data_IF_481278983848
#
_entry.id   IF_481278983848
#
_cell.length_a   1.000
_cell.length_b   1.000
_cell.length_c   1.000
_cell.angle_alpha   90.00
_cell.angle_beta   90.00
_cell.angle_gamma   90.00
#
_symmetry.space_group_name_H-M   'P 1'
#
loop_
_entity.id
_entity.type
_entity.pdbx_description
1 polymer ?
#
# COMPACT_ATOMS: atom_id res chain seq x y z
N UNK A 1 73.48 -44.23 0.31
CA UNK A 1 73.03 -44.22 -0.99
C UNK A 1 71.48 -43.88 -0.66
N UNK A 2 71.18 -43.06 -0.90
CA UNK A 2 69.40 -42.35 -0.60
C UNK A 2 68.63 -42.76 -1.12
N UNK A 3 67.48 -43.15 -0.83
CA UNK A 3 66.22 -43.19 -2.17
C UNK A 3 65.35 -41.82 -2.09
N UNK A 4 65.40 -41.73 -3.32
CA UNK A 4 64.86 -40.64 -3.81
C UNK A 4 63.67 -40.51 -3.43
N UNK A 5 62.43 -39.08 -3.02
CA UNK A 5 61.32 -39.37 -2.89
C UNK A 5 60.47 -38.81 -4.32
N UNK A 6 59.33 -39.67 -4.70
CA UNK A 6 58.59 -39.47 -5.90
C UNK A 6 57.87 -38.38 -5.81
N UNK A 7 58.66 -37.15 -6.57
CA UNK A 7 58.28 -35.94 -7.03
C UNK A 7 56.83 -36.25 -8.02
N UNK A 8 55.58 -35.90 -7.12
CA UNK A 8 54.19 -35.88 -8.41
C UNK A 8 54.60 -35.07 -9.28
N UNK A 9 54.33 -35.12 -10.42
CA UNK A 9 54.49 -34.40 -11.76
C UNK A 9 53.30 -33.62 -11.27
N UNK A 10 52.77 -32.17 -11.75
CA UNK A 10 51.99 -31.50 -11.35
C UNK A 10 50.99 -31.10 -12.87
N UNK A 11 50.35 -32.34 -12.93
CA UNK A 11 49.27 -32.38 -14.35
C UNK A 11 48.36 -31.77 -14.05
N UNK A 12 47.82 -30.71 -14.65
CA UNK A 12 46.79 -29.85 -15.56
C UNK A 12 45.69 -30.06 -14.57
N UNK A 13 45.42 -29.06 -14.08
CA UNK A 13 43.83 -28.79 -13.06
C UNK A 13 42.89 -28.48 -14.52
N UNK A 14 41.93 -28.59 -14.97
CA UNK A 14 41.04 -28.31 -15.63
C UNK A 14 40.31 -26.76 -15.57
N UNK A 15 40.78 -26.06 -16.41
CA UNK A 15 40.23 -24.41 -16.36
C UNK A 15 38.97 -24.41 -16.02
N UNK A 16 38.64 -23.76 -15.27
CA UNK A 16 37.48 -23.63 -14.50
C UNK A 16 36.70 -22.45 -15.57
N UNK A 17 35.58 -22.95 -15.97
CA UNK A 17 34.67 -22.61 -17.08
C UNK A 17 34.09 -21.21 -16.64
N UNK A 18 34.30 -20.01 -16.98
CA UNK A 18 33.84 -18.92 -16.76
C UNK A 18 32.05 -18.78 -16.36
N UNK A 19 32.21 -19.08 -15.09
CA UNK A 19 30.41 -18.77 -14.69
C UNK A 19 30.10 -17.53 -15.47
N UNK A 20 29.08 -17.30 -16.65
CA UNK A 20 28.59 -16.09 -17.66
C UNK A 20 27.91 -14.93 -16.20
N UNK A 21 28.66 -13.93 -16.53
CA UNK A 21 28.19 -12.87 -16.42
C UNK A 21 26.63 -12.98 -15.68
N UNK A 22 26.34 -12.52 -14.13
CA UNK A 22 25.39 -12.68 -14.06
C UNK A 22 24.30 -11.66 -14.84
N UNK A 23 23.34 -11.74 -15.55
CA UNK A 23 22.58 -10.89 -16.01
C UNK A 23 21.87 -9.83 -15.53
N UNK A 24 21.97 -8.87 -15.67
CA UNK A 24 21.07 -7.93 -14.58
C UNK A 24 20.09 -7.28 -15.08
N UNK A 25 19.43 -8.04 -14.57
CA UNK A 25 17.72 -7.29 -14.89
C UNK A 25 17.33 -6.38 -14.11
N UNK A 26 17.38 -5.21 -14.95
CA UNK A 26 16.77 -4.14 -14.88
C UNK A 26 15.30 -4.30 -14.92
N UNK A 27 14.99 -3.93 -13.16
CA UNK A 27 13.68 -4.35 -12.89
C UNK A 27 12.91 -3.43 -13.50
N UNK A 28 11.81 -4.15 -14.38
CA UNK A 28 10.77 -3.57 -15.39
C UNK A 28 9.98 -2.49 -14.43
N UNK A 29 9.51 -0.96 -15.17
CA UNK A 29 9.16 0.23 -14.13
C UNK A 29 7.78 -0.83 -13.66
N UNK A 30 7.55 -0.53 -12.73
CA UNK A 30 5.87 -0.89 -11.66
C UNK A 30 5.30 0.60 -12.86
N UNK A 31 4.33 -0.02 -13.55
CA UNK A 31 3.12 0.88 -14.21
C UNK A 31 2.12 1.19 -12.38
N UNK A 32 2.49 1.95 -12.01
CA UNK A 32 1.76 2.55 -10.81
C UNK A 32 0.50 2.94 -10.79
N UNK A 33 -0.03 3.74 -12.07
CA UNK A 33 -1.56 3.90 -12.35
C UNK A 33 -2.01 2.33 -12.55
N UNK A 34 -2.07 1.43 -12.98
CA UNK A 34 -2.71 0.24 -13.15
C UNK A 34 -2.03 -0.20 -11.32
N UNK A 35 -1.17 -0.33 -10.80
CA UNK A 35 -0.79 -0.71 -9.47
C UNK A 35 -2.35 0.10 -8.23
N UNK A 36 -2.20 1.32 -8.17
CA UNK A 36 -3.09 2.15 -7.90
C UNK A 36 -4.82 2.04 -8.28
N UNK A 37 -5.08 1.89 -9.32
CA UNK A 37 -6.76 1.74 -9.75
C UNK A 37 -6.80 0.01 -9.23
N UNK A 38 -6.10 -0.89 -9.25
CA UNK A 38 -6.06 -1.87 -8.68
C UNK A 38 -6.78 -1.71 -6.93
N UNK A 39 -5.41 -1.23 -6.45
CA UNK A 39 -5.95 -0.44 -5.13
C UNK A 39 -7.20 -0.55 -4.70
N UNK A 40 -7.66 0.66 -4.96
CA UNK A 40 -8.96 1.67 -4.92
C UNK A 40 -10.05 0.86 -5.52
N UNK A 41 -9.69 -0.82 -6.52
CA UNK A 41 -10.96 -0.99 -6.74
C UNK A 41 -11.14 -2.65 -5.61
N UNK A 42 -10.09 -2.81 -5.09
CA UNK A 42 -10.33 -3.58 -3.69
C UNK A 42 -10.14 -3.48 -3.21
N UNK A 43 -9.96 -1.98 -2.46
CA UNK A 43 -10.65 -1.11 -1.14
C UNK A 43 -12.34 -1.23 -1.43
N UNK A 44 -12.13 -0.77 -2.66
CA UNK A 44 -14.29 -0.47 -2.57
C UNK A 44 -14.98 -1.76 -2.47
N UNK A 45 -14.22 -2.85 -3.16
CA UNK A 45 -14.91 -4.07 -2.97
C UNK A 45 -14.85 -4.48 -1.60
N UNK A 46 -13.72 -4.50 -0.56
CA UNK A 46 -14.10 -4.74 0.64
C UNK A 46 -15.04 -3.72 1.55
N UNK A 47 -14.63 -2.36 1.43
CA UNK A 47 -15.92 -1.91 1.96
C UNK A 47 -17.58 -2.25 1.72
N UNK A 48 -17.57 -2.78 0.13
CA UNK A 48 -18.83 -3.32 -0.09
C UNK A 48 -19.30 -4.76 0.86
N UNK A 49 -18.20 -4.99 0.94
CA UNK A 49 -18.16 -6.61 1.71
C UNK A 49 -18.34 -6.52 2.68
N UNK A 50 -17.85 -4.93 3.44
CA UNK A 50 -18.50 -5.26 4.85
C UNK A 50 -19.94 -4.40 5.39
N UNK A 51 -20.45 -4.39 4.07
CA UNK A 51 -22.00 -3.43 3.80
C UNK A 51 -21.99 -2.30 3.29
N UNK A 52 -20.86 -1.80 2.76
CA UNK A 52 -20.43 -0.13 2.95
C UNK A 52 -20.70 0.04 1.17
N UNK A 53 -21.49 -0.02 0.51
CA UNK A 53 -21.67 0.27 -0.90
C UNK A 53 -20.37 1.34 -1.20
N UNK A 54 -19.69 1.18 -1.99
CA UNK A 54 -18.32 2.53 -2.53
C UNK A 54 -18.07 1.62 -4.15
N UNK A 55 -17.53 2.56 -4.67
CA UNK A 55 -17.07 2.44 -5.86
C UNK A 55 -15.28 3.33 -5.86
N UNK A 56 -14.77 3.29 -6.91
CA UNK A 56 -13.65 3.59 -6.99
C UNK A 56 -14.05 5.18 -8.15
N UNK A 57 -12.87 6.08 -7.37
CA UNK A 57 -13.54 7.51 -8.39
C UNK A 57 -12.80 7.33 -9.38
N UNK A 58 -13.69 7.91 -10.38
CA UNK A 58 -13.14 7.74 -11.61
C UNK A 58 -12.70 9.48 -12.10
N UNK A 59 -11.76 10.05 -12.28
CA UNK A 59 -11.04 11.31 -12.96
C UNK A 59 -11.63 11.28 -14.25
N UNK A 60 -13.21 12.03 -14.04
CA UNK A 60 -13.32 12.77 -15.67
C UNK A 60 -12.71 13.61 -16.35
N UNK A 61 -12.47 14.33 -17.30
CA UNK A 61 -11.50 15.30 -17.89
C UNK A 61 -11.35 16.62 -17.65
N UNK A 62 -9.93 16.09 -16.41
CA UNK A 62 -9.61 17.30 -15.89
C UNK A 62 -9.92 18.02 -14.32
N UNK A 63 -10.63 16.89 -14.10
CA UNK A 63 -10.45 17.50 -12.37
C UNK A 63 -9.64 16.74 -11.44
N UNK A 64 -8.60 17.65 -11.39
CA UNK A 64 -7.65 16.91 -10.19
C UNK A 64 -8.17 16.40 -8.69
N UNK A 65 -9.27 16.89 -8.43
CA UNK A 65 -9.76 16.50 -7.05
C UNK A 65 -10.89 15.42 -7.19
N UNK A 66 -10.72 14.44 -7.72
CA UNK A 66 -11.80 12.88 -7.71
C UNK A 66 -10.90 11.75 -6.63
N UNK A 67 -11.59 11.92 -5.54
CA UNK A 67 -11.38 11.18 -4.41
C UNK A 67 -10.89 9.34 -4.95
N UNK A 68 -9.88 8.80 -4.18
CA UNK A 68 -9.75 7.33 -4.35
C UNK A 68 -10.90 6.48 -4.89
N UNK A 69 -11.74 6.48 -3.63
CA UNK A 69 -12.89 5.63 -3.13
C UNK A 69 -13.94 6.44 -2.59
N UNK A 70 -15.51 6.93 -3.60
CA UNK A 70 -16.24 6.88 -3.13
C UNK A 70 -17.08 5.80 -2.11
N UNK A 71 -17.76 6.40 -1.03
CA UNK A 71 -18.32 5.40 0.10
C UNK A 71 -19.52 6.50 0.64
N UNK A 72 -20.86 6.61 0.80
CA UNK A 72 -21.44 7.60 1.02
C UNK A 72 -21.46 7.30 3.30
N UNK A 73 -21.18 6.61 3.72
CA UNK A 73 -20.61 6.58 4.65
C UNK A 73 -19.48 6.85 5.48
N UNK A 74 -18.49 7.39 4.42
CA UNK A 74 -17.03 7.41 4.61
C UNK A 74 -17.35 9.26 3.88
N UNK A 75 -18.35 9.82 3.64
CA UNK A 75 -18.45 10.95 3.14
C UNK A 75 -17.87 12.22 3.93
N UNK A 76 -17.66 11.75 5.04
CA UNK A 76 -16.97 13.13 6.23
C UNK A 76 -15.36 13.18 5.90
N UNK A 77 -14.59 11.88 5.31
CA UNK A 77 -13.46 11.41 5.19
C UNK A 77 -12.97 11.48 3.38
N UNK A 78 -11.49 12.08 3.62
CA UNK A 78 -11.01 12.40 2.41
C UNK A 78 -10.40 10.79 2.25
N UNK A 79 -10.18 9.95 1.80
CA UNK A 79 -9.67 8.43 1.53
C UNK A 79 -7.94 8.69 0.43
N UNK A 80 -7.48 8.14 1.03
CA UNK A 80 -6.19 8.04 0.63
C UNK A 80 -5.98 6.36 0.84
N UNK A 81 -5.88 5.94 -0.83
CA UNK A 81 -5.53 4.12 -0.60
C UNK A 81 -4.08 3.53 -1.25
N UNK A 82 -3.89 3.12 0.03
CA UNK A 82 -2.07 2.65 -0.58
C UNK A 82 -2.35 0.91 -0.47
N UNK A 83 -2.05 0.51 -1.43
CA UNK A 83 -1.71 -0.84 -1.74
C UNK A 83 -0.37 -1.29 -1.97
N UNK A 84 0.41 -2.26 -1.53
CA UNK A 84 1.57 -2.29 -1.19
C UNK A 84 2.50 -3.75 -1.23
N UNK A 85 3.68 -3.86 -1.78
CA UNK A 85 4.05 -5.29 -1.73
C UNK A 85 4.66 -5.85 -0.01
N UNK A 86 4.80 -4.90 0.61
CA UNK A 86 5.35 -5.18 2.24
C UNK A 86 4.40 -4.00 3.08
N UNK A 87 4.62 -4.73 4.27
CA UNK A 87 3.88 -3.61 5.12
C UNK A 87 4.13 -2.29 5.13
N UNK A 88 4.09 -0.98 5.23
CA UNK A 88 4.74 -0.03 5.38
C UNK A 88 4.39 0.52 6.49
N UNK A 89 3.47 -0.30 7.63
CA UNK A 89 3.00 0.50 9.05
C UNK A 89 3.74 1.35 10.00
N UNK A 90 5.28 0.96 9.81
CA UNK A 90 6.34 1.06 10.46
C UNK A 90 7.58 2.03 9.57
N UNK A 91 7.24 2.37 8.83
CA UNK A 91 8.03 3.22 7.93
C UNK A 91 7.97 4.78 7.70
N UNK A 92 8.75 5.55 8.67
CA UNK A 92 8.55 6.89 8.97
C UNK A 92 8.29 7.51 7.62
N UNK A 93 9.61 7.47 7.06
CA UNK A 93 9.29 8.30 5.34
C UNK A 93 7.61 8.18 4.81
N UNK A 94 7.69 6.81 4.88
CA UNK A 94 6.51 6.32 3.60
C UNK A 94 5.36 7.25 4.42
N UNK A 95 4.82 6.88 5.90
CA UNK A 95 4.27 7.64 6.41
C UNK A 95 4.02 9.06 6.50
N UNK A 96 4.48 9.44 5.94
CA UNK A 96 5.25 10.85 6.21
C UNK A 96 4.68 10.86 4.97
N UNK A 97 5.10 10.78 3.58
CA UNK A 97 4.73 10.59 2.31
C UNK A 97 3.09 10.56 2.27
N UNK A 98 2.36 9.92 2.70
CA UNK A 98 1.33 9.27 2.76
C UNK A 98 -0.15 10.28 3.41
N UNK A 99 0.93 10.78 4.62
CA UNK A 99 0.16 12.02 5.95
C UNK A 99 -0.29 13.37 4.63
N UNK A 100 1.18 13.84 4.14
CA UNK A 100 1.44 14.76 3.41
C UNK A 100 0.26 14.86 2.23
N UNK A 101 0.16 13.85 1.53
CA UNK A 101 -0.38 13.41 0.10
C UNK A 101 -2.16 13.55 1.20
N UNK A 102 -2.67 12.71 2.03
CA UNK A 102 -4.13 13.21 2.35
C UNK A 102 -4.17 14.64 2.60
N UNK A 103 -3.36 14.74 3.38
CA UNK A 103 -3.54 16.34 3.82
C UNK A 103 -4.14 17.37 2.88
N UNK A 104 -3.11 17.51 1.91
CA UNK A 104 -3.24 18.23 0.95
C UNK A 104 -4.38 18.04 0.14
N UNK A 105 -5.11 16.84 -0.08
CA UNK A 105 -5.82 16.43 -1.26
C UNK A 105 -7.13 16.57 -0.98
N UNK A 106 -7.45 16.49 0.76
CA UNK A 106 -8.60 17.10 1.55
C UNK A 106 -9.16 18.44 1.68
N UNK A 107 -8.23 19.58 1.31
CA UNK A 107 -8.13 20.87 1.46
C UNK A 107 -8.90 21.38 2.66
N UNK A 108 -8.80 20.58 3.68
CA UNK A 108 -9.28 21.29 5.01
C UNK A 108 -11.25 21.12 4.94
N UNK A 109 -11.27 20.12 3.74
CA UNK A 109 -13.24 20.54 3.63
C UNK A 109 -13.96 18.68 4.60
N UNK A 110 -12.44 17.79 4.68
CA UNK A 110 -13.30 16.54 4.93
C UNK A 110 -11.78 16.17 6.06
N UNK A 111 -11.84 15.46 6.98
CA UNK A 111 -10.53 14.88 7.46
C UNK A 111 -9.95 13.44 6.69
N UNK A 112 -8.66 13.81 6.84
CA UNK A 112 -7.45 12.69 5.89
C UNK A 112 -7.40 11.44 6.36
N UNK A 113 -7.57 9.99 5.45
CA UNK A 113 -7.21 8.98 5.78
C UNK A 113 -6.60 8.02 5.16
N UNK A 114 -5.46 7.21 5.50
CA UNK A 114 -4.95 6.34 4.71
C UNK A 114 -5.22 5.00 4.27
N UNK A 115 -6.17 4.45 4.04
CA UNK A 115 -6.50 3.24 3.54
C UNK A 115 -5.44 2.07 3.38
N UNK A 116 -4.92 1.20 3.61
CA UNK A 116 -3.38 0.44 3.45
C UNK A 116 -3.96 -0.61 3.62
N UNK A 117 -3.28 -1.32 2.80
CA UNK A 117 -2.91 -2.96 2.97
C UNK A 117 -1.81 -3.47 2.05
N UNK A 118 -1.30 -4.77 2.24
CA UNK A 118 -0.12 -5.27 1.55
C UNK A 118 -0.45 -6.83 1.01
N UNK A 119 0.38 -7.18 -0.09
CA UNK A 119 0.07 -8.47 -0.60
C UNK A 119 0.27 -10.17 0.90
N UNK A 120 -0.67 -10.50 0.56
CA UNK A 120 -0.27 -11.44 1.99
C UNK A 120 -1.27 -11.06 3.13
N UNK A 121 -1.63 -10.16 3.30
CA UNK A 121 -2.30 -9.63 4.45
C UNK A 121 -3.85 -9.84 3.91
N UNK A 122 -4.58 -10.33 5.26
CA UNK A 122 -6.31 -10.64 5.00
C UNK A 122 -6.82 -9.39 5.39
N UNK A 123 -6.63 -7.94 6.59
CA UNK A 123 -7.14 -7.15 6.79
C UNK A 123 -7.07 -5.97 5.94
N UNK A 124 -7.47 -4.99 5.87
CA UNK A 124 -7.64 -3.51 5.64
C UNK A 124 -6.97 -2.68 6.70
N UNK A 125 -6.17 -1.25 6.97
CA UNK A 125 -5.99 -0.81 7.78
C UNK A 125 -6.13 0.59 7.82
N UNK A 126 -6.38 1.60 8.56
CA UNK A 126 -6.88 2.74 8.08
C UNK A 126 -5.66 3.39 9.49
N UNK A 127 -5.08 4.33 8.91
CA UNK A 127 -4.23 5.19 9.34
C UNK A 127 -5.22 6.82 9.36
N UNK A 128 -5.52 6.57 11.27
CA UNK A 128 -6.66 8.08 10.90
C UNK A 128 -6.15 9.26 11.69
N UNK A 129 -5.91 10.64 11.58
CA UNK A 129 -4.99 12.00 11.57
C UNK A 129 -6.40 12.99 11.73
N UNK A 130 -6.59 12.88 13.24
CA UNK A 130 -7.19 13.26 13.72
C UNK A 130 -6.61 15.00 13.77
N UNK A 131 -7.31 16.21 13.78
CA UNK A 131 -6.65 17.41 13.82
C UNK A 131 -6.58 17.74 15.23
N UNK A 132 -7.01 17.17 16.49
CA UNK A 132 -6.94 17.48 17.76
C UNK A 132 -5.90 16.45 18.85
N UNK A 133 -6.00 15.04 17.82
CA UNK A 133 -5.13 14.22 18.52
C UNK A 133 -4.14 13.41 17.85
N UNK A 134 -3.44 12.57 18.40
CA UNK A 134 -2.27 12.00 17.76
C UNK A 134 -3.42 10.85 16.76
N UNK A 135 -2.70 11.07 15.73
CA UNK A 135 -2.70 9.87 14.33
C UNK A 135 -2.76 8.32 15.54
N UNK A 136 -3.42 7.73 14.70
CA UNK A 136 -3.41 5.87 15.08
C UNK A 136 -3.98 5.09 13.65
N UNK A 137 -3.45 3.92 14.23
CA UNK A 137 -3.75 2.88 13.35
C UNK A 137 -5.17 1.98 13.99
N UNK A 138 -5.86 1.37 13.33
CA UNK A 138 -7.06 0.84 13.39
C UNK A 138 -7.50 -0.58 12.05
N UNK A 139 -8.18 -0.87 12.46
CA UNK A 139 -8.74 -2.14 11.36
C UNK A 139 -9.44 -1.24 10.22
N UNK A 140 -10.06 -1.56 9.47
CA UNK A 140 -11.43 -1.30 8.46
C UNK A 140 -12.61 -1.31 8.89
N UNK A 141 -13.12 -2.66 9.34
CA UNK A 141 -13.72 -3.39 9.74
C UNK A 141 -14.72 -2.87 11.21
N UNK A 142 -13.76 -2.35 11.55
CA UNK A 142 -14.10 -1.62 13.34
C UNK A 142 -14.19 -0.36 12.49
N UNK A 143 -13.04 0.49 12.05
CA UNK A 143 -13.37 1.75 11.77
C UNK A 143 -14.79 2.44 10.98
N UNK A 144 -15.32 1.50 10.22
CA UNK A 144 -16.32 1.91 9.12
C UNK A 144 -17.72 1.31 10.39
N UNK A 145 -17.65 0.53 11.05
CA UNK A 145 -18.89 0.20 12.31
C UNK A 145 -19.00 1.32 12.76
N UNK A 146 -17.58 1.79 13.40
CA UNK A 146 -17.61 2.95 14.20
C UNK A 146 -18.70 4.73 13.65
N UNK A 147 -17.90 4.64 12.19
CA UNK A 147 -18.15 5.94 11.73
C UNK A 147 -19.73 5.25 11.84
N UNK A 148 -20.27 4.26 10.96
CA UNK A 148 -21.85 4.10 10.69
C UNK A 148 -22.58 4.41 11.74
N UNK A 149 -22.15 4.02 13.03
CA UNK A 149 -23.06 4.25 14.50
C UNK A 149 -23.33 5.25 14.40
N UNK A 150 -22.08 6.39 14.37
CA UNK A 150 -22.11 7.69 14.72
C UNK A 150 -23.26 8.62 13.85
N UNK A 151 -23.23 8.05 12.42
CA UNK A 151 -24.06 8.46 11.18
C UNK A 151 -25.73 8.15 11.40
N UNK A 152 -26.10 7.29 11.94
CA UNK A 152 -27.25 6.62 12.49
C UNK A 152 -28.02 7.82 13.91
N UNK A 153 -26.51 7.71 14.92
CA UNK A 153 -26.78 9.01 15.83
C UNK A 153 -27.39 10.70 15.27
N UNK A 154 -26.50 10.91 14.34
CA UNK A 154 -26.67 12.06 13.55
C UNK A 154 -28.30 12.32 12.62
N UNK A 155 -28.64 11.02 12.27
CA UNK A 155 -30.10 10.73 11.65
C UNK A 155 -29.49 10.63 10.04
N UNK A 156 -28.86 10.29 9.49
CA UNK A 156 -28.40 10.53 8.17
C UNK A 156 -29.11 9.08 7.95
N UNK A 157 -29.24 8.86 6.48
CA UNK A 157 -29.63 7.32 6.14
C UNK A 157 -27.91 6.87 4.96
N UNK A 158 -28.05 5.16 5.03
CA UNK A 158 -26.98 4.74 4.36
C UNK A 158 -27.61 5.08 3.07
#
# INVERSE_FOLDING_TARGET
MSPRKSVATLESLPAKKATPPLRNSKKKPVNSRAKGARGELQLAKALTELGFPAERGQQRKGGADSPDVICLALSGWHIECKLTATCQMHSPATLKSWMDQARRDCEGKRMPIVIHRWNGARDWWVLVMPYARPWYWQRLDLFVKVESELLKIWGIPK
#
